data_IF_639872977416
#
_entry.id   IF_639872977416
#
_cell.length_a   1.000
_cell.length_b   1.000
_cell.length_c   1.000
_cell.angle_alpha   90.00
_cell.angle_beta   90.00
_cell.angle_gamma   90.00
#
_symmetry.space_group_name_H-M   'P 1'
#
loop_
_entity.id
_entity.type
_entity.pdbx_description
1 polymer ?
#
# COMPACT_ATOMS: atom_id res chain seq x y z
N UNK A 1 -48.83 6.87 72.37
CA UNK A 1 -46.90 6.57 72.71
C UNK A 1 -46.97 5.34 73.03
N UNK A 2 -45.70 4.36 72.49
CA UNK A 2 -44.77 4.98 71.53
C UNK A 2 -44.30 3.48 70.69
N UNK A 3 -44.28 3.72 69.46
CA UNK A 3 -43.71 3.90 68.56
C UNK A 3 -42.98 2.47 67.68
N UNK A 4 -43.84 2.28 66.65
CA UNK A 4 -43.51 1.15 65.21
C UNK A 4 -42.13 1.32 65.09
N UNK A 5 -41.19 0.47 65.18
CA UNK A 5 -39.42 0.66 64.99
C UNK A 5 -40.30 -0.27 63.74
N UNK A 6 -39.95 0.57 62.47
CA UNK A 6 -39.41 0.48 61.52
C UNK A 6 -38.27 -0.43 60.85
N UNK A 7 -37.81 -1.59 60.54
CA UNK A 7 -36.58 -2.02 60.30
C UNK A 7 -36.59 -1.88 59.01
N UNK A 8 -35.19 -0.84 58.89
CA UNK A 8 -34.78 -0.37 57.52
C UNK A 8 -33.98 -1.00 57.07
N UNK A 9 -34.41 -2.13 56.05
CA UNK A 9 -33.44 -2.62 55.20
C UNK A 9 -32.69 -2.28 54.18
N UNK A 10 -31.43 -2.07 55.17
CA UNK A 10 -30.46 -1.59 53.92
C UNK A 10 -29.71 -2.29 52.46
N UNK A 11 -29.59 -1.93 51.20
CA UNK A 11 -29.30 -3.18 50.40
C UNK A 11 -28.06 -3.58 50.60
N UNK A 12 -28.05 -4.76 50.94
CA UNK A 12 -26.60 -5.19 50.86
C UNK A 12 -25.98 -5.10 49.28
N UNK A 13 -24.82 -4.46 49.12
CA UNK A 13 -24.38 -4.28 48.11
C UNK A 13 -23.68 -5.77 47.79
N UNK A 14 -24.17 -6.14 46.60
CA UNK A 14 -23.20 -7.41 45.90
C UNK A 14 -22.13 -6.85 45.03
N UNK A 15 -20.96 -6.96 45.42
CA UNK A 15 -19.79 -6.97 45.14
C UNK A 15 -19.58 -7.64 43.84
N UNK A 16 -18.85 -6.81 43.03
CA UNK A 16 -18.50 -7.49 41.50
C UNK A 16 -17.84 -8.51 41.77
N UNK A 17 -17.79 -9.95 41.84
CA UNK A 17 -16.92 -10.76 42.13
C UNK A 17 -16.35 -11.23 40.91
N UNK A 18 -15.04 -10.86 40.29
CA UNK A 18 -14.56 -10.81 39.08
C UNK A 18 -13.86 -12.63 39.61
N UNK A 19 -14.37 -13.44 38.55
CA UNK A 19 -13.92 -14.72 38.83
C UNK A 19 -12.87 -14.61 37.95
N UNK A 20 -11.53 -15.44 38.72
CA UNK A 20 -10.57 -15.81 38.02
C UNK A 20 -10.21 -16.58 36.96
N UNK A 21 -11.25 -17.08 36.49
CA UNK A 21 -11.36 -17.83 34.95
C UNK A 21 -11.90 -16.73 34.00
N UNK A 22 -12.31 -15.36 34.14
CA UNK A 22 -13.35 -14.16 33.49
C UNK A 22 -11.27 -13.95 32.93
N UNK A 23 -10.46 -13.48 34.13
CA UNK A 23 -9.55 -12.75 33.97
C UNK A 23 -8.58 -13.57 32.98
N UNK A 24 -8.13 -15.19 33.40
CA UNK A 24 -7.41 -15.87 32.71
C UNK A 24 -7.86 -15.71 31.05
N UNK A 25 -9.11 -15.82 31.37
CA UNK A 25 -10.01 -15.78 29.74
C UNK A 25 -9.62 -14.53 29.19
N UNK A 26 -9.57 -13.22 29.39
CA UNK A 26 -9.06 -11.84 28.80
C UNK A 26 -7.63 -11.65 28.68
N UNK A 27 -6.68 -12.97 29.60
CA UNK A 27 -5.22 -12.69 29.12
C UNK A 27 -5.37 -13.57 27.97
N UNK A 28 -5.74 -15.19 27.58
CA UNK A 28 -5.82 -15.90 26.54
C UNK A 28 -6.29 -15.54 25.51
N UNK A 29 -7.33 -14.01 25.14
CA UNK A 29 -8.01 -13.49 24.19
C UNK A 29 -6.71 -12.47 23.74
N UNK A 30 -6.17 -11.28 24.75
CA UNK A 30 -5.11 -10.93 24.60
C UNK A 30 -3.65 -11.70 23.72
N UNK A 31 -3.42 -13.06 24.58
CA UNK A 31 -2.49 -13.26 23.97
C UNK A 31 -2.19 -13.73 22.97
N UNK A 32 -3.54 -14.40 22.22
CA UNK A 32 -4.23 -14.78 20.72
C UNK A 32 -4.01 -13.98 19.95
N UNK A 33 -4.78 -12.71 20.62
CA UNK A 33 -4.84 -11.40 19.26
C UNK A 33 -3.32 -11.14 19.13
N UNK A 34 -2.12 -10.62 20.30
CA UNK A 34 -1.01 -10.18 20.04
C UNK A 34 -0.21 -11.10 19.37
N UNK A 35 -0.02 -12.58 19.35
CA UNK A 35 0.24 -13.56 18.49
C UNK A 35 -0.23 -13.65 16.77
N UNK A 36 -1.23 -13.25 16.95
CA UNK A 36 -2.02 -13.46 15.55
C UNK A 36 -1.46 -12.24 14.37
N UNK A 37 -1.43 -10.75 15.62
CA UNK A 37 -0.99 -9.55 14.78
C UNK A 37 0.34 -10.04 14.29
N UNK A 38 1.46 -10.14 15.55
CA UNK A 38 2.47 -10.60 14.89
C UNK A 38 2.96 -11.31 14.08
N UNK A 39 2.04 -12.52 13.76
CA UNK A 39 2.50 -13.42 12.71
C UNK A 39 1.97 -13.21 11.13
N UNK A 40 0.74 -12.32 11.39
CA UNK A 40 0.64 -11.59 10.09
C UNK A 40 1.35 -10.49 9.48
N UNK A 41 2.16 -9.59 10.37
CA UNK A 41 3.52 -8.52 10.09
C UNK A 41 4.66 -9.51 9.91
N UNK A 42 4.80 -10.54 10.62
CA UNK A 42 6.38 -11.48 9.85
C UNK A 42 5.61 -12.24 8.23
N UNK A 43 4.43 -12.45 8.13
CA UNK A 43 3.95 -13.42 6.78
C UNK A 43 3.84 -12.24 6.21
N UNK A 44 3.54 -11.06 6.05
CA UNK A 44 3.49 -9.68 5.06
C UNK A 44 4.80 -9.75 5.01
N UNK A 45 5.70 -9.32 5.37
CA UNK A 45 7.02 -9.29 5.47
C UNK A 45 7.86 -10.47 4.78
N UNK A 46 8.06 -12.04 5.19
CA UNK A 46 8.35 -12.78 4.62
C UNK A 46 7.78 -12.76 3.07
N UNK A 47 6.11 -12.48 2.76
CA UNK A 47 5.69 -12.33 1.48
C UNK A 47 6.38 -11.26 0.38
N UNK A 48 6.79 -10.16 1.45
CA UNK A 48 7.54 -8.56 0.62
C UNK A 48 8.57 -9.61 0.02
N UNK A 49 9.29 -9.93 1.22
CA UNK A 49 11.47 -10.34 1.06
C UNK A 49 10.97 -11.66 -0.34
N UNK A 50 9.92 -12.44 -0.27
CA UNK A 50 9.75 -13.10 -1.41
C UNK A 50 9.60 -12.30 -2.83
N UNK A 51 8.67 -11.41 -2.49
CA UNK A 51 8.03 -10.46 -3.59
C UNK A 51 9.60 -9.56 -4.37
N UNK A 52 10.21 -9.38 -3.25
CA UNK A 52 11.12 -8.31 -3.95
C UNK A 52 12.66 -9.06 -4.02
N UNK A 53 12.60 -10.35 -4.03
CA UNK A 53 13.86 -10.44 -4.36
C UNK A 53 13.88 -11.34 -5.88
N UNK A 54 13.03 -10.72 -6.79
CA UNK A 54 13.25 -10.59 -8.28
C UNK A 54 12.94 -9.22 -9.02
N UNK A 55 13.65 -8.45 -10.07
CA UNK A 55 13.12 -7.42 -10.15
C UNK A 55 12.42 -8.15 -11.51
N UNK A 56 10.65 -7.53 -11.60
CA UNK A 56 10.31 -7.40 -12.76
C UNK A 56 11.06 -7.44 -13.97
N UNK A 57 10.40 -8.55 -14.95
CA UNK A 57 10.96 -8.08 -16.29
C UNK A 57 10.64 -7.14 -17.28
N UNK A 58 11.46 -6.41 -17.81
CA UNK A 58 11.38 -4.91 -18.37
C UNK A 58 10.34 -4.96 -19.35
N UNK A 59 9.83 -5.73 -19.69
CA UNK A 59 8.86 -6.05 -20.39
C UNK A 59 7.41 -5.65 -20.04
N UNK A 60 7.60 -6.58 -18.46
CA UNK A 60 5.84 -6.04 -17.51
C UNK A 60 5.85 -4.43 -16.96
N UNK A 61 7.54 -4.78 -16.77
CA UNK A 61 7.44 -2.87 -16.70
C UNK A 61 7.10 -2.11 -17.57
N UNK A 62 7.44 -2.26 -18.92
CA UNK A 62 6.84 -1.33 -20.15
C UNK A 62 5.57 -1.42 -19.88
N UNK A 63 4.96 -2.97 -19.75
CA UNK A 63 3.31 -3.02 -19.73
C UNK A 63 2.50 -2.29 -19.06
N UNK A 64 2.96 -2.36 -17.31
CA UNK A 64 2.14 -1.59 -16.29
C UNK A 64 2.54 0.00 -16.37
N UNK A 65 3.93 0.39 -17.04
CA UNK A 65 4.06 1.97 -17.59
C UNK A 65 3.19 2.52 -18.27
N UNK A 66 3.07 1.83 -19.81
CA UNK A 66 1.90 2.11 -20.44
C UNK A 66 0.51 2.38 -19.85
N UNK A 67 0.19 1.18 -18.82
CA UNK A 67 -1.29 1.44 -18.63
C UNK A 67 -1.38 2.17 -17.07
N UNK A 68 -0.75 2.41 -17.22
CA UNK A 68 -0.79 3.78 -15.88
C UNK A 68 -0.12 5.17 -16.42
N UNK A 69 0.42 5.59 -17.49
CA UNK A 69 0.90 7.24 -18.21
C UNK A 69 -0.35 7.06 -19.40
N UNK A 70 -0.59 6.07 -20.00
CA UNK A 70 -2.05 6.07 -20.80
C UNK A 70 -2.99 6.73 -20.38
N UNK A 71 -3.29 8.06 -20.18
CA UNK A 71 -4.65 8.34 -19.76
C UNK A 71 -4.84 9.65 -20.62
N UNK A 72 -6.51 9.62 -20.58
CA UNK A 72 -7.25 11.04 -21.20
C UNK A 72 -6.63 11.26 -22.85
N UNK A 73 -6.40 11.77 -23.05
CA UNK A 73 -5.83 12.59 -24.38
C UNK A 73 -4.39 12.28 -24.46
N UNK A 74 -3.62 11.60 -23.56
CA UNK A 74 -2.20 10.99 -23.57
C UNK A 74 -1.87 9.43 -23.97
N UNK A 75 -1.61 9.10 -25.19
CA UNK A 75 -1.36 7.47 -25.42
C UNK A 75 0.26 7.59 -25.21
N UNK A 76 0.61 6.81 -24.43
CA UNK A 76 2.01 6.65 -24.08
C UNK A 76 2.27 5.26 -24.56
N UNK A 77 3.82 5.07 -25.41
CA UNK A 77 4.40 4.33 -25.27
C UNK A 77 6.09 4.22 -25.17
N UNK A 78 6.33 2.97 -24.44
CA UNK A 78 7.29 2.83 -23.95
C UNK A 78 8.29 1.90 -24.86
N UNK A 79 9.63 2.71 -25.01
CA UNK A 79 10.81 2.80 -25.76
C UNK A 79 12.24 1.77 -25.28
N UNK A 80 12.09 1.86 -24.16
CA UNK A 80 13.18 1.11 -23.80
C UNK A 80 12.87 0.91 -21.88
N UNK A 81 13.49 0.00 -21.35
CA UNK A 81 13.65 0.36 -20.06
C UNK A 81 14.89 -0.84 -19.39
N UNK A 82 15.73 0.31 -18.57
CA UNK A 82 16.92 -0.77 -18.03
C UNK A 82 16.75 -0.61 -16.13
N UNK A 83 16.64 -1.71 -16.09
CA UNK A 83 16.96 -2.03 -14.38
C UNK A 83 18.44 -1.55 -13.86
N UNK A 84 18.26 -0.84 -13.24
CA UNK A 84 19.72 -1.09 -12.29
C UNK A 84 20.24 -1.68 -10.94
N UNK A 85 20.71 -2.66 -10.87
CA UNK A 85 21.00 -3.31 -9.45
C UNK A 85 21.32 -2.20 -8.06
N UNK A 86 22.28 -2.06 -8.61
CA UNK A 86 22.98 -0.79 -7.73
C UNK A 86 22.08 0.45 -6.82
N UNK A 87 21.20 0.78 -7.48
CA UNK A 87 20.05 1.55 -7.55
C UNK A 87 18.87 1.30 -6.74
N UNK A 88 18.97 0.17 -7.34
CA UNK A 88 16.99 -0.74 -7.25
C UNK A 88 16.04 -0.02 -7.96
N UNK A 89 16.61 0.28 -9.43
CA UNK A 89 15.88 1.33 -10.32
C UNK A 89 15.23 0.84 -11.11
N UNK A 90 14.52 1.38 -12.09
CA UNK A 90 14.31 1.14 -13.66
C UNK A 90 13.93 2.78 -14.42
N UNK A 91 14.82 2.69 -14.87
CA UNK A 91 15.05 3.60 -15.91
C UNK A 91 13.90 3.55 -17.72
N UNK A 92 12.80 4.08 -17.28
CA UNK A 92 12.22 3.89 -18.43
C UNK A 92 12.59 5.11 -19.33
N UNK A 93 12.41 4.68 -20.50
CA UNK A 93 12.28 5.55 -21.70
C UNK A 93 11.35 5.89 -22.88
N UNK A 94 10.02 6.93 -22.74
CA UNK A 94 8.86 6.83 -22.93
C UNK A 94 8.78 7.71 -24.17
N UNK A 95 7.76 7.54 -25.11
CA UNK A 95 7.11 8.71 -25.77
C UNK A 95 5.73 8.44 -25.73
N UNK A 96 5.49 10.01 -25.84
CA UNK A 96 3.36 10.27 -25.86
C UNK A 96 3.20 10.79 -27.00
N UNK A 97 2.25 10.42 -27.52
CA UNK A 97 1.35 11.08 -28.52
C UNK A 97 0.70 12.54 -28.09
N UNK A 98 0.46 13.34 -28.38
CA UNK A 98 -0.34 14.84 -27.36
C UNK A 98 -1.14 14.72 -28.86
N UNK A 99 -2.29 14.40 -28.22
CA UNK A 99 -3.70 14.42 -29.38
C UNK A 99 -4.26 15.74 -29.70
N UNK A 100 -3.79 16.97 -29.09
CA UNK A 100 -4.18 18.61 -29.02
C UNK A 100 -3.84 18.59 -30.47
N UNK A 101 -2.26 18.74 -29.83
CA UNK A 101 -0.95 19.08 -31.53
C UNK A 101 -0.54 18.07 -32.39
N UNK A 102 -1.12 16.56 -31.96
CA UNK A 102 -0.46 15.56 -32.76
C UNK A 102 1.22 14.92 -32.68
N UNK A 103 1.72 15.77 -32.21
CA UNK A 103 3.11 15.53 -31.88
C UNK A 103 3.46 14.35 -31.00
N UNK A 104 4.54 14.11 -31.56
CA UNK A 104 5.14 12.82 -30.66
C UNK A 104 6.34 13.42 -29.71
N UNK A 105 6.26 13.05 -28.61
CA UNK A 105 7.48 13.87 -27.80
C UNK A 105 8.19 12.42 -27.26
N UNK A 106 9.06 13.11 -26.20
CA UNK A 106 10.20 11.72 -25.83
C UNK A 106 10.83 12.05 -24.14
N UNK A 107 10.60 11.55 -23.60
CA UNK A 107 11.29 11.68 -21.78
C UNK A 107 11.83 10.03 -21.47
N UNK A 108 12.17 10.40 -20.61
CA UNK A 108 12.81 9.28 -19.36
C UNK A 108 12.15 9.53 -18.00
N UNK A 109 12.46 8.78 -17.38
CA UNK A 109 12.05 8.53 -15.92
C UNK A 109 12.16 7.36 -14.66
N UNK A 110 12.96 7.57 -13.83
CA UNK A 110 13.45 6.43 -12.63
C UNK A 110 12.42 5.83 -11.91
N UNK A 111 12.33 4.76 -11.57
CA UNK A 111 11.33 4.75 -11.18
C UNK A 111 12.16 3.68 -9.87
N UNK A 112 11.79 4.42 -8.92
CA UNK A 112 12.55 3.42 -7.44
C UNK A 112 11.75 2.91 -6.65
N UNK A 113 12.21 1.75 -6.46
CA UNK A 113 11.85 1.15 -5.48
C UNK A 113 11.57 1.13 -3.89
N UNK A 114 10.00 1.27 -4.02
CA UNK A 114 9.77 1.94 -2.27
C UNK A 114 10.21 0.87 -1.29
N UNK A 115 10.31 -0.47 -1.07
CA UNK A 115 10.83 -1.60 -0.87
C UNK A 115 9.74 -2.47 -0.06
N UNK A 116 8.59 -2.54 -0.39
CA UNK A 116 7.16 -2.57 0.06
C UNK A 116 6.58 -3.55 -2.09
N UNK A 117 7.46 -3.84 -2.78
CA UNK A 117 7.08 -4.15 -3.86
C UNK A 117 6.27 -3.11 -5.21
N UNK A 118 6.46 -2.13 -5.13
CA UNK A 118 6.41 -1.05 -5.55
C UNK A 118 7.46 -0.08 -6.33
N UNK A 119 7.56 -0.22 -7.59
CA UNK A 119 8.56 1.08 -8.06
C UNK A 119 7.49 1.97 -8.60
N UNK A 120 7.67 3.63 -8.07
CA UNK A 120 7.26 4.85 -7.56
C UNK A 120 7.83 5.58 -8.74
N UNK A 121 7.62 6.60 -9.40
CA UNK A 121 8.58 7.87 -10.15
C UNK A 121 7.69 8.48 -10.29
N UNK A 122 7.93 10.24 -10.29
CA UNK A 122 6.81 11.19 -11.20
C UNK A 122 7.39 12.07 -12.29
N UNK A 123 6.35 11.75 -13.36
CA UNK A 123 6.76 12.61 -14.84
C UNK A 123 6.39 13.68 -14.63
N UNK A 124 7.42 14.80 -14.92
CA UNK A 124 7.89 16.06 -14.16
C UNK A 124 7.85 16.99 -15.93
N UNK A 125 7.11 16.53 -17.08
CA UNK A 125 6.89 17.31 -18.05
C UNK A 125 5.72 18.28 -18.73
N UNK A 126 5.84 19.43 -18.69
CA UNK A 126 4.95 20.25 -19.04
C UNK A 126 4.13 19.78 -19.93
N UNK A 127 4.22 19.47 -21.46
CA UNK A 127 3.56 18.82 -22.24
C UNK A 127 2.56 17.46 -22.06
N UNK A 128 3.13 17.07 -20.94
CA UNK A 128 2.39 15.43 -20.35
C UNK A 128 1.90 16.47 -19.47
N UNK A 129 2.08 16.75 -18.21
CA UNK A 129 1.11 16.98 -16.99
C UNK A 129 0.14 17.88 -17.44
N UNK A 130 -0.07 19.01 -18.46
CA UNK A 130 -0.91 20.07 -18.71
C UNK A 130 -2.53 19.33 -18.90
N UNK A 131 -2.09 18.61 -20.32
CA UNK A 131 -3.54 18.49 -20.40
C UNK A 131 -3.87 17.43 -19.82
N UNK A 132 -3.68 16.83 -18.56
CA UNK A 132 -3.81 15.81 -17.73
C UNK A 132 -4.95 16.85 -16.36
N UNK A 133 -4.53 18.48 -16.55
CA UNK A 133 -4.43 19.04 -15.08
C UNK A 133 -3.89 18.96 -13.98
N UNK A 134 -2.45 18.51 -14.25
CA UNK A 134 -1.75 18.49 -13.26
C UNK A 134 -0.27 20.14 -13.39
N UNK A 135 -0.18 20.34 -12.62
CA UNK A 135 0.90 21.34 -12.34
C UNK A 135 1.89 21.14 -11.66
N UNK A 136 2.39 20.01 -11.22
CA UNK A 136 4.41 20.00 -11.37
C UNK A 136 4.31 18.82 -11.55
N UNK A 137 3.62 17.47 -11.42
CA UNK A 137 3.98 16.28 -11.86
C UNK A 137 2.80 15.21 -12.02
N UNK A 138 3.07 14.07 -12.91
CA UNK A 138 2.20 12.93 -12.87
C UNK A 138 3.04 11.68 -12.47
N UNK A 139 2.18 10.94 -10.93
CA UNK A 139 2.67 9.91 -10.26
C UNK A 139 2.56 8.68 -11.62
N UNK A 140 3.40 7.56 -11.12
CA UNK A 140 3.68 6.40 -11.80
C UNK A 140 3.82 5.43 -11.17
N UNK A 141 3.10 4.74 -11.25
CA UNK A 141 3.72 3.61 -9.72
C UNK A 141 4.09 1.63 -10.70
N UNK A 142 4.78 1.10 -10.53
CA UNK A 142 4.87 -0.35 -11.04
C UNK A 142 4.69 -1.31 -10.11
N UNK A 143 3.85 -2.39 -10.13
CA UNK A 143 4.06 -3.25 -8.93
C UNK A 143 4.23 -4.53 -9.36
N UNK A 144 5.38 -4.91 -8.24
CA UNK A 144 5.48 -6.75 -8.15
C UNK A 144 4.34 -7.26 -7.84
N UNK A 145 3.86 -7.79 -8.48
CA UNK A 145 2.89 -9.09 -8.08
C UNK A 145 3.57 -9.91 -6.80
N UNK A 146 2.49 -9.97 -5.98
CA UNK A 146 3.22 -10.94 -4.72
C UNK A 146 2.59 -12.36 -5.33
N UNK A 147 3.65 -13.30 -5.45
CA UNK A 147 3.51 -14.64 -6.01
C UNK A 147 2.65 -15.41 -5.10
N UNK A 148 1.40 -15.01 -4.10
CA UNK A 148 1.00 -15.76 -3.31
C UNK A 148 -0.86 -15.57 -3.59
N UNK A 149 -0.85 -15.08 -5.33
CA UNK A 149 -2.38 -15.60 -5.59
C UNK A 149 -2.81 -15.62 -6.52
N UNK A 150 -1.47 -17.22 -6.78
CA UNK A 150 -2.32 -18.02 -7.70
C UNK A 150 -2.43 -19.74 -6.29
#
# INVERSE_FOLDING_TARGET
MSDETNTSQTPVARGFRFSLGTMLLWIAIGALTTNTIIMNRLVTQLRNEVASQQPLSPKEVARQFEMGATLGPITTTVKDVRYSPEADAYRVKFSWVDAASGNTWHSDIQLEHDGFGVYYGQIRNGPFIQPLGYTESFPVAVETRSSFED
#
